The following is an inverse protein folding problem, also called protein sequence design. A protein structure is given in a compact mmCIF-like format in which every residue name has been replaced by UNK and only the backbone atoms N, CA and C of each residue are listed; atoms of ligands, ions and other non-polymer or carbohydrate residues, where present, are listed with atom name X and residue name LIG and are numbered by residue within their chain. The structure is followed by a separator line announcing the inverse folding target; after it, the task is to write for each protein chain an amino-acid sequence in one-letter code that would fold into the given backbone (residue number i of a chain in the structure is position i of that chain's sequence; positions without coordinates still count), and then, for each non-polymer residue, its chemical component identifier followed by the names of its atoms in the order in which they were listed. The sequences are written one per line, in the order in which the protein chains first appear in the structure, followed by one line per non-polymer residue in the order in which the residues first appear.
data_IF_615400112689
#
_entry.id   IF_615400112689
#
_cell.length_a   1.000
_cell.length_b   1.000
_cell.length_c   1.000
_cell.angle_alpha   90.00
_cell.angle_beta   90.00
_cell.angle_gamma   90.00
#
_symmetry.space_group_name_H-M   'P 1'
#
loop_
_entity.id
_entity.type
_entity.pdbx_description
1 polymer ?
#
# COMPACT_ATOMS: atom_id res chain seq x y z
N UNK A 1 13.45 7.82 38.00
CA UNK A 1 14.82 8.19 37.60
C UNK A 1 14.19 8.21 36.64
N UNK A 2 14.15 7.24 35.10
CA UNK A 2 14.22 7.51 34.02
C UNK A 2 12.98 8.70 33.15
N UNK A 3 11.86 8.86 33.91
CA UNK A 3 11.17 10.25 33.52
C UNK A 3 12.35 11.43 34.13
N UNK A 4 12.41 11.50 34.97
CA UNK A 4 12.77 12.83 35.75
C UNK A 4 14.33 13.03 34.55
N UNK A 5 15.06 11.81 34.06
CA UNK A 5 16.37 12.29 33.24
C UNK A 5 15.96 12.59 31.69
N UNK A 6 14.63 11.75 31.25
CA UNK A 6 13.92 12.56 30.13
C UNK A 6 13.43 13.87 30.20
N UNK A 7 12.33 14.20 31.19
CA UNK A 7 12.05 16.09 31.70
C UNK A 7 13.27 16.81 31.56
N UNK A 8 14.60 16.28 32.23
CA UNK A 8 16.06 17.02 32.53
C UNK A 8 16.54 16.83 30.98
N UNK A 9 15.98 16.29 29.79
CA UNK A 9 16.65 16.33 28.70
C UNK A 9 16.28 17.05 28.16
N UNK A 10 14.31 17.32 28.00
CA UNK A 10 13.63 17.74 27.43
C UNK A 10 14.08 19.51 27.76
N UNK A 11 13.64 19.76 29.12
CA UNK A 11 14.18 21.15 29.47
C UNK A 11 15.74 21.71 29.36
N UNK A 12 16.49 20.97 29.49
CA UNK A 12 17.96 21.37 28.88
C UNK A 12 18.69 21.11 27.82
N UNK A 13 18.26 20.16 27.19
CA UNK A 13 18.75 19.73 25.74
C UNK A 13 18.28 20.51 24.59
N UNK A 14 17.03 20.06 24.44
CA UNK A 14 16.18 19.75 23.44
C UNK A 14 15.77 21.44 23.19
N UNK A 15 15.72 22.76 24.48
CA UNK A 15 15.48 24.00 24.31
C UNK A 15 16.24 24.63 23.93
N UNK A 16 17.65 24.58 24.22
CA UNK A 16 18.66 25.04 23.81
C UNK A 16 19.79 24.32 22.38
N UNK A 17 19.69 25.39 20.89
CA UNK A 17 19.80 24.66 20.05
C UNK A 17 21.43 23.92 19.67
N UNK A 18 22.41 24.82 20.41
CA UNK A 18 23.73 24.19 20.25
C UNK A 18 23.80 22.92 21.08
N UNK A 19 23.34 22.51 21.86
CA UNK A 19 23.24 21.20 22.99
C UNK A 19 22.07 20.09 21.93
N UNK A 20 20.97 21.19 21.07
CA UNK A 20 20.02 19.88 20.74
C UNK A 20 20.82 19.46 19.60
N UNK A 21 21.50 20.13 18.28
CA UNK A 21 22.35 20.10 17.51
C UNK A 21 23.81 18.78 17.97
N UNK A 22 24.17 19.48 19.22
CA UNK A 22 25.32 18.15 19.40
C UNK A 22 24.40 16.74 20.27
N UNK A 23 23.49 16.52 20.86
CA UNK A 23 22.61 15.06 21.21
C UNK A 23 21.98 14.73 19.85
N UNK A 24 21.59 15.52 18.81
CA UNK A 24 21.38 14.72 17.39
C UNK A 24 22.39 14.36 16.66
N UNK A 25 23.33 14.86 16.79
CA UNK A 25 24.93 14.69 16.24
C UNK A 25 24.84 13.22 16.45
N UNK A 26 24.68 13.02 18.25
CA UNK A 26 25.38 12.08 19.10
C UNK A 26 24.27 10.38 18.90
N UNK A 27 23.46 10.98 17.58
CA UNK A 27 22.10 9.49 17.48
C UNK A 27 20.87 9.79 18.59
N UNK A 28 20.82 11.04 19.48
CA UNK A 28 20.08 11.44 20.37
C UNK A 28 18.53 10.73 20.07
N UNK A 29 18.27 11.36 18.50
CA UNK A 29 17.23 10.82 18.18
C UNK A 29 16.85 9.42 18.47
N UNK A 30 17.84 8.47 17.51
CA UNK A 30 17.68 7.04 17.96
C UNK A 30 17.48 6.42 19.56
N UNK A 31 18.12 7.30 20.46
CA UNK A 31 17.72 6.57 21.71
C UNK A 31 16.34 7.23 22.01
N UNK A 32 15.86 8.04 21.97
CA UNK A 32 14.87 8.54 22.53
C UNK A 32 13.72 8.00 21.67
N UNK A 33 13.74 6.95 20.24
CA UNK A 33 12.79 6.31 19.61
C UNK A 33 13.24 4.66 20.49
N UNK A 34 14.13 4.36 20.73
CA UNK A 34 14.50 3.27 21.49
C UNK A 34 13.86 2.85 23.00
N UNK A 35 13.60 4.48 23.38
CA UNK A 35 12.82 4.52 24.55
C UNK A 35 11.42 4.34 24.52
N UNK A 36 10.86 5.22 23.84
CA UNK A 36 9.83 4.74 23.05
C UNK A 36 8.88 3.77 22.96
N UNK A 37 10.22 2.81 22.29
CA UNK A 37 9.51 1.25 22.35
C UNK A 37 9.85 0.72 23.16
N UNK A 38 11.02 0.50 24.07
CA UNK A 38 11.27 -0.32 25.15
C UNK A 38 10.56 -0.03 27.13
N UNK A 39 9.98 1.10 26.84
CA UNK A 39 9.47 1.44 28.37
C UNK A 39 7.87 1.59 28.12
N UNK A 40 7.60 1.81 29.59
CA UNK A 40 5.93 1.64 30.17
C UNK A 40 5.48 3.03 29.77
N UNK A 41 3.91 3.32 29.23
CA UNK A 41 3.38 4.16 28.90
C UNK A 41 3.55 5.66 29.22
N UNK A 42 3.99 5.72 30.92
CA UNK A 42 4.05 7.35 31.29
C UNK A 42 5.66 7.30 30.68
N UNK A 43 6.84 6.69 30.61
CA UNK A 43 7.85 6.97 29.68
C UNK A 43 7.40 7.14 28.54
N UNK A 44 6.69 6.70 27.73
CA UNK A 44 6.51 6.95 26.39
C UNK A 44 5.30 8.10 26.24
N UNK A 45 5.35 8.63 27.02
CA UNK A 45 4.41 9.92 26.83
C UNK A 45 5.35 11.16 27.12
N UNK A 46 6.32 11.18 28.03
CA UNK A 46 7.09 12.47 28.23
C UNK A 46 7.95 12.24 27.01
N UNK A 47 8.77 10.77 26.66
CA UNK A 47 9.37 10.79 25.90
C UNK A 47 8.77 11.52 24.33
N UNK A 48 7.48 11.00 23.68
CA UNK A 48 7.09 11.57 22.90
C UNK A 48 6.58 13.04 22.91
N UNK A 49 6.55 13.66 23.68
CA UNK A 49 6.29 15.12 24.06
C UNK A 49 7.61 15.47 23.59
N UNK A 50 8.61 15.46 24.12
CA UNK A 50 10.04 15.43 24.18
C UNK A 50 10.55 15.76 22.19
N UNK A 51 10.14 14.22 21.73
CA UNK A 51 10.16 14.36 20.31
C UNK A 51 9.04 14.83 19.74
N UNK A 52 8.24 15.90 19.92
CA UNK A 52 7.45 16.80 19.26
C UNK A 52 8.40 17.68 18.88
N UNK A 53 8.91 18.57 20.17
CA UNK A 53 9.59 19.46 19.83
C UNK A 53 11.31 19.51 19.24
N UNK A 54 11.83 18.31 19.69
CA UNK A 54 12.75 17.65 18.59
C UNK A 54 12.29 17.83 17.26
N UNK A 55 11.65 16.94 17.03
CA UNK A 55 10.99 16.67 15.40
C UNK A 55 10.76 18.01 14.41
N UNK A 56 10.24 19.45 14.93
CA UNK A 56 10.21 20.67 14.73
C UNK A 56 11.63 20.98 14.28
N UNK A 57 12.70 20.80 14.03
CA UNK A 57 14.12 21.13 14.31
C UNK A 57 14.30 20.75 12.98
N UNK A 58 14.02 19.74 12.18
CA UNK A 58 14.12 19.14 10.96
C UNK A 58 15.86 18.63 10.73
N UNK A 59 16.26 18.87 11.51
CA UNK A 59 17.94 18.20 11.57
C UNK A 59 17.77 16.50 12.49
N UNK A 60 16.66 16.12 12.97
CA UNK A 60 16.47 14.81 13.51
C UNK A 60 15.45 13.60 11.91
N UNK A 61 15.01 14.36 11.27
CA UNK A 61 14.21 13.77 10.27
C UNK A 61 15.11 12.66 10.00
N UNK A 62 16.56 12.67 9.36
CA UNK A 62 16.83 11.65 8.71
C UNK A 62 17.01 10.50 9.98
N UNK A 63 17.23 11.06 10.98
CA UNK A 63 17.61 9.57 12.24
C UNK A 63 15.87 9.28 12.26
N UNK A 64 14.72 9.93 12.34
CA UNK A 64 13.50 9.12 12.70
C UNK A 64 13.18 8.32 11.37
N UNK A 65 13.17 8.39 10.11
CA UNK A 65 13.08 7.91 9.26
C UNK A 65 13.71 6.68 8.45
N UNK A 66 15.04 6.73 8.92
CA UNK A 66 16.10 5.89 8.89
C UNK A 66 16.13 4.39 10.09
N UNK A 67 15.45 5.26 11.55
CA UNK A 67 15.55 4.16 12.48
C UNK A 67 14.16 3.02 12.35
N UNK A 68 14.37 1.78 12.85
CA UNK A 68 13.97 0.07 12.73
C UNK A 68 13.87 -0.22 14.03
N UNK A 69 13.14 -0.30 14.31
CA UNK A 69 12.61 -0.83 15.77
C UNK A 69 13.19 -2.64 15.65
N UNK A 70 12.98 -3.06 16.77
CA UNK A 70 14.06 -4.57 17.16
C UNK A 70 12.67 -5.38 16.16
N UNK A 71 11.49 -5.30 15.58
CA UNK A 71 10.55 -5.88 15.06
C UNK A 71 10.83 -5.71 13.47
N UNK A 72 11.74 -4.65 13.26
CA UNK A 72 11.99 -4.27 11.50
C UNK A 72 10.73 -3.41 11.50
N UNK A 73 9.94 -2.76 12.34
CA UNK A 73 8.88 -1.77 11.53
C UNK A 73 9.62 -0.27 11.70
N UNK A 74 8.71 0.37 10.89
CA UNK A 74 8.98 1.98 10.99
C UNK A 74 8.79 2.38 12.07
N UNK A 75 9.55 3.97 12.47
CA UNK A 75 8.91 4.65 13.33
C UNK A 75 7.59 5.06 12.89
N UNK A 76 6.86 4.81 11.91
CA UNK A 76 5.13 5.07 12.07
C UNK A 76 4.50 4.26 12.51
N UNK A 77 4.88 3.02 12.03
CA UNK A 77 4.48 1.85 12.18
C UNK A 77 4.39 1.39 14.20
N UNK A 78 5.59 2.13 14.75
CA UNK A 78 5.56 1.75 16.16
C UNK A 78 4.78 3.08 16.86
N UNK A 79 4.39 4.37 16.03
CA UNK A 79 3.82 4.84 16.78
C UNK A 79 2.09 4.62 16.40
N UNK A 80 1.71 4.54 15.61
CA UNK A 80 0.45 3.64 15.15
C UNK A 80 -0.03 2.48 16.43
N UNK A 81 1.11 1.78 16.38
CA UNK A 81 0.85 0.76 17.77
C UNK A 81 0.75 1.67 19.19
N UNK A 82 1.33 2.36 19.45
CA UNK A 82 0.88 3.34 20.42
C UNK A 82 -0.48 3.98 20.41
N UNK A 83 -0.61 4.26 19.66
CA UNK A 83 -1.84 4.62 18.96
C UNK A 83 -3.43 3.58 19.47
N UNK A 84 -3.07 2.51 19.00
CA UNK A 84 -4.03 1.55 19.13
C UNK A 84 -3.86 0.99 20.09
N UNK A 85 -2.56 0.88 20.93
CA UNK A 85 -2.93 0.59 22.80
C UNK A 85 -3.77 1.82 23.15
N UNK A 86 -3.70 2.72 23.22
CA UNK A 86 -4.78 4.03 23.93
C UNK A 86 -6.10 3.53 23.72
N UNK A 87 -5.94 3.91 22.25
CA UNK A 87 -7.69 3.05 22.06
C UNK A 87 -8.38 2.20 22.68
N UNK A 88 -7.44 1.41 22.60
CA UNK A 88 -8.14 0.11 23.76
C UNK A 88 -8.11 0.65 25.03
N UNK A 89 -7.02 1.17 25.42
CA UNK A 89 -6.93 1.44 27.23
C UNK A 89 -7.91 2.41 27.35
N UNK A 90 -8.76 3.33 26.68
CA UNK A 90 -9.71 4.35 26.59
C UNK A 90 -10.94 3.32 26.39
N UNK A 91 -11.11 2.83 26.02
CA UNK A 91 -12.49 2.18 25.48
C UNK A 91 -13.12 2.45 24.11
N UNK A 92 -12.09 3.26 23.40
CA UNK A 92 -12.83 3.48 21.80
C UNK A 92 -13.24 2.14 21.81
N UNK A 93 -14.33 2.61 20.85
CA UNK A 93 -15.17 1.66 20.13
C UNK A 93 -14.51 1.63 18.62
N UNK A 94 -14.26 0.17 18.33
CA UNK A 94 -13.20 0.09 17.00
C UNK A 94 -14.04 -1.38 16.58
N UNK A 95 -14.01 -1.40 15.41
CA UNK A 95 -14.62 -2.95 14.49
C UNK A 95 -13.48 -3.77 14.91
N UNK A 96 -13.54 -5.10 14.53
CA UNK A 96 -12.41 -6.24 14.69
C UNK A 96 -11.37 -5.88 13.62
N UNK A 97 -11.68 -4.98 13.04
CA UNK A 97 -10.38 -4.67 11.63
C UNK A 97 -10.10 -3.37 12.13
N UNK A 98 -10.37 -2.86 12.99
CA UNK A 98 -9.91 -1.38 13.57
C UNK A 98 -10.67 0.07 13.32
N UNK A 99 -11.13 -0.62 11.99
CA UNK A 99 -12.11 0.81 11.86
C UNK A 99 -13.13 1.65 13.01
N UNK A 100 -13.75 3.08 12.94
CA UNK A 100 -14.19 3.44 13.37
C UNK A 100 -15.72 2.35 13.11
N UNK A 101 -16.38 2.48 14.14
CA UNK A 101 -17.53 1.47 14.81
C UNK A 101 -18.83 2.72 15.33
N UNK A 102 -18.16 3.84 16.33
CA UNK A 102 -19.14 4.67 16.73
C UNK A 102 -18.93 6.07 15.64
N UNK A 103 -19.88 6.56 14.81
CA UNK A 103 -19.93 7.26 13.78
C UNK A 103 -20.16 9.04 14.42
N UNK A 104 -20.76 8.73 15.84
CA UNK A 104 -21.00 10.34 16.42
C UNK A 104 -20.39 10.24 16.95
N UNK A 105 -19.37 9.44 17.87
CA UNK A 105 -17.97 9.62 18.61
C UNK A 105 -17.12 8.94 18.27
N UNK A 106 -15.99 9.01 17.18
CA UNK A 106 -15.00 8.19 16.61
C UNK A 106 -14.05 8.14 17.45
N UNK A 107 -13.82 9.49 18.43
CA UNK A 107 -12.34 8.92 19.26
C UNK A 107 -12.98 8.99 20.90
N UNK A 108 -13.72 8.89 21.68
CA UNK A 108 -14.90 9.22 22.71
C UNK A 108 -14.56 7.79 23.19
N UNK A 109 -13.66 7.69 24.45
CA UNK A 109 -13.64 6.71 25.54
C UNK A 109 -14.60 6.46 26.49
N UNK A 110 -14.77 5.75 26.84
CA UNK A 110 -15.40 4.98 27.89
C UNK A 110 -15.64 5.76 29.44
N UNK A 111 -14.29 6.34 29.60
CA UNK A 111 -14.82 7.36 30.89
C UNK A 111 -15.36 8.78 30.41
N UNK A 112 -14.26 9.41 29.34
CA UNK A 112 -14.88 10.54 29.03
C UNK A 112 -16.41 10.48 28.59
N UNK A 113 -17.08 9.54 27.91
CA UNK A 113 -18.25 9.34 27.49
C UNK A 113 -19.38 9.44 28.58
N UNK A 114 -18.82 8.75 29.93
CA UNK A 114 -19.44 8.84 31.09
C UNK A 114 -19.61 10.23 31.84
N UNK A 115 -18.68 10.50 31.49
CA UNK A 115 -18.50 12.47 32.15
C UNK A 115 -19.21 13.47 31.37
N UNK A 116 -19.23 13.02 30.54
CA UNK A 116 -19.74 14.44 28.83
C UNK A 116 -21.49 13.87 28.97
N UNK A 117 -21.26 12.42 29.60
CA UNK A 117 -23.18 12.73 30.11
C UNK A 117 -23.82 12.80 31.01
N UNK A 118 -22.68 13.08 32.02
CA UNK A 118 -23.40 13.07 33.64
C UNK A 118 -24.32 14.51 33.84
N UNK A 119 -25.30 14.54 33.98
CA UNK A 119 -26.07 15.43 34.67
C UNK A 119 -25.50 16.62 35.93
N UNK A 120 -24.89 16.07 36.37
CA UNK A 120 -23.66 17.00 37.15
C UNK A 120 -23.11 17.67 37.00
N UNK A 121 -22.09 17.26 35.64
CA UNK A 121 -21.15 17.90 34.60
C UNK A 121 -20.85 19.39 35.41
N UNK A 122 -19.43 19.85 35.48
CA UNK A 122 -19.06 21.30 35.73
C UNK A 122 -19.35 22.03 33.95
N UNK A 123 -20.42 23.29 33.78
CA UNK A 123 -20.49 23.07 32.47
C UNK A 123 -19.21 23.99 31.87
N UNK A 124 -18.22 24.61 32.84
CA UNK A 124 -16.73 25.18 32.71
C UNK A 124 -15.84 24.14 32.29
N UNK A 125 -16.43 22.87 32.62
CA UNK A 125 -15.08 21.49 32.66
C UNK A 125 -15.30 21.06 30.74
N UNK A 126 -14.19 21.21 30.15
CA UNK A 126 -14.69 19.96 29.22
C UNK A 126 -13.86 19.06 29.16
N UNK A 127 -14.55 18.06 29.20
CA UNK A 127 -14.05 16.06 29.24
C UNK A 127 -13.38 16.46 28.39
N UNK A 128 -13.79 16.58 26.53
CA UNK A 128 -13.05 16.44 25.52
C UNK A 128 -11.68 17.10 25.50
N UNK A 129 -11.61 18.27 26.64
CA UNK A 129 -10.26 19.08 26.05
C UNK A 129 -9.42 18.26 27.51
N UNK A 130 -9.67 17.66 28.06
CA UNK A 130 -9.00 17.19 29.20
C UNK A 130 -8.46 15.93 28.86
N UNK A 131 -9.53 14.80 27.98
CA UNK A 131 -8.90 13.75 27.51
C UNK A 131 -7.44 13.78 26.70
N UNK A 132 -7.20 15.63 25.80
CA UNK A 132 -5.62 15.70 25.32
C UNK A 132 -4.83 15.65 26.34
N UNK A 133 -4.92 16.14 27.41
CA UNK A 133 -3.82 16.82 28.26
C UNK A 133 -2.83 15.31 28.58
N UNK A 134 -3.83 14.11 29.07
CA UNK A 134 -2.75 12.87 29.40
C UNK A 134 -2.63 11.78 27.65
N UNK A 135 -2.60 12.21 26.74
CA UNK A 135 -2.63 11.82 25.81
C UNK A 135 -1.57 11.39 24.96
N UNK A 136 -1.05 10.25 24.43
CA UNK A 136 -0.20 10.31 23.83
C UNK A 136 -0.67 10.43 21.57
N UNK A 137 -1.91 10.70 21.49
CA UNK A 137 -2.71 10.82 20.32
C UNK A 137 -2.06 12.33 19.83
N UNK A 138 -2.49 13.39 20.79
CA UNK A 138 -2.16 14.54 20.27
C UNK A 138 -0.19 14.63 19.61
N UNK A 139 0.32 13.82 20.63
CA UNK A 139 1.57 13.69 20.56
C UNK A 139 2.41 13.26 19.10
N UNK A 140 1.47 11.92 18.66
CA UNK A 140 1.57 11.41 17.75
C UNK A 140 1.27 12.14 16.67
N UNK A 141 -0.30 12.68 16.52
CA UNK A 141 -0.71 13.21 15.47
C UNK A 141 0.30 14.36 15.08
N UNK A 142 0.82 15.99 16.30
CA UNK A 142 1.76 16.73 15.67
C UNK A 142 3.13 16.34 15.30
N UNK A 143 3.27 15.01 15.78
CA UNK A 143 4.97 13.99 14.81
C UNK A 143 4.61 13.69 13.30
N UNK A 144 3.35 13.40 12.86
CA UNK A 144 2.82 13.36 11.73
C UNK A 144 3.02 14.14 10.99
N UNK A 145 2.32 15.31 11.49
CA UNK A 145 1.66 16.55 11.14
C UNK A 145 3.00 17.56 10.41
N UNK A 146 3.95 17.29 11.34
CA UNK A 146 5.22 18.17 11.28
C UNK A 146 6.48 17.57 10.26
N UNK A 147 5.93 16.21 10.32
CA UNK A 147 7.09 14.98 9.46
C UNK A 147 6.46 15.20 7.69
N UNK A 148 5.16 14.57 7.81
CA UNK A 148 4.14 14.53 6.72
C UNK A 148 3.83 15.82 5.90
N UNK A 149 3.13 16.86 6.23
CA UNK A 149 2.48 17.97 5.67
C UNK A 149 3.45 18.89 5.94
N UNK A 150 4.03 19.38 7.00
CA UNK A 150 5.32 20.58 6.86
C UNK A 150 6.65 20.41 6.56
N UNK A 151 7.12 18.74 6.56
CA UNK A 151 8.45 18.66 5.91
C UNK A 151 8.27 17.71 5.12
N UNK A 152 7.12 17.25 4.34
CA UNK A 152 6.88 16.39 3.29
C UNK A 152 7.97 16.63 2.32
N UNK A 153 8.21 17.23 1.32
CA UNK A 153 9.35 17.49 0.36
C UNK A 153 11.01 16.82 0.96
N UNK A 154 10.72 17.22 1.86
CA UNK A 154 12.26 16.91 2.74
C UNK A 154 12.03 14.95 3.05
N UNK A 155 10.88 14.52 3.70
CA UNK A 155 10.94 13.50 4.29
C UNK A 155 10.78 12.53 2.71
N UNK A 156 10.16 13.02 1.67
CA UNK A 156 10.62 12.38 0.20
C UNK A 156 11.85 12.33 0.05
N UNK A 157 12.28 13.40 -0.27
CA UNK A 157 13.81 13.24 -0.69
C UNK A 157 15.21 11.90 0.29
N UNK A 158 14.52 12.13 2.11
CA UNK A 158 15.44 11.29 2.53
C UNK A 158 15.15 10.22 2.24
N UNK A 159 13.76 9.33 2.19
CA UNK A 159 13.36 8.35 1.32
C UNK A 159 13.83 7.79 0.25
N UNK A 160 13.85 8.40 -0.46
CA UNK A 160 14.86 8.44 -1.93
C UNK A 160 16.10 8.13 -1.66
N UNK A 161 16.90 9.33 -1.19
CA UNK A 161 18.48 9.48 -0.66
C UNK A 161 18.85 8.02 0.21
N UNK A 162 18.29 7.48 0.64
CA UNK A 162 18.79 6.09 2.09
C UNK A 162 18.11 5.06 1.25
N UNK A 163 17.12 5.23 0.70
CA UNK A 163 16.85 4.16 -0.18
C UNK A 163 15.90 3.26 1.11
N UNK A 164 15.98 3.72 2.00
CA UNK A 164 14.72 3.36 2.78
C UNK A 164 13.64 2.57 2.57
N UNK A 165 13.85 1.26 2.53
CA UNK A 165 12.47 0.10 1.86
C UNK A 165 11.32 1.41 2.74
N UNK A 166 10.62 1.65 2.67
CA UNK A 166 9.00 1.96 2.48
C UNK A 166 8.16 0.51 2.72
N UNK A 167 8.89 -0.16 3.59
CA UNK A 167 7.87 -1.59 3.27
C UNK A 167 6.12 -0.92 3.79
N UNK A 168 5.50 -1.04 2.79
CA UNK A 168 4.21 -0.69 3.01
C UNK A 168 3.88 -0.76 4.26
N UNK A 169 3.13 -0.02 4.84
CA UNK A 169 2.41 0.14 5.76
C UNK A 169 1.22 -0.79 5.84
N UNK A 170 1.27 -1.78 7.11
CA UNK A 170 0.24 -3.29 7.53
C UNK A 170 -0.80 -2.30 6.81
N UNK A 171 -2.32 -3.29 6.26
CA UNK A 171 -3.61 -2.81 5.80
C UNK A 171 -4.46 -2.22 7.71
N UNK A 172 -3.76 -2.73 8.72
CA UNK A 172 -3.97 -1.78 10.06
C UNK A 172 -3.67 -0.71 10.16
N UNK A 173 -2.12 -0.70 9.80
CA UNK A 173 -1.54 0.67 10.17
C UNK A 173 -2.26 1.74 8.90
N UNK A 174 -2.81 1.69 8.15
CA UNK A 174 -3.46 2.23 6.84
C UNK A 174 -4.91 2.68 7.52
N UNK A 175 -5.14 1.59 8.06
CA UNK A 175 -7.12 2.48 8.58
C UNK A 175 -6.67 2.93 9.81
N UNK A 176 -5.44 2.59 10.99
CA UNK A 176 -5.30 3.78 12.07
C UNK A 176 -4.65 5.41 11.40
N UNK A 177 -4.02 5.14 10.88
CA UNK A 177 -3.34 6.32 9.67
C UNK A 177 -4.33 7.25 9.43
N UNK A 178 -5.62 6.95 9.06
CA UNK A 178 -6.80 7.25 8.58
C UNK A 178 -7.70 8.06 9.77
N UNK A 179 -7.32 7.42 11.18
CA UNK A 179 -8.26 8.24 12.36
C UNK A 179 -7.20 9.00 12.84
N UNK A 180 -5.42 9.10 12.26
CA UNK A 180 -4.75 10.02 13.11
C UNK A 180 -4.63 11.27 12.50
N UNK A 181 -4.95 11.08 10.86
CA UNK A 181 -4.54 12.24 9.67
C UNK A 181 -5.80 13.35 9.94
N UNK A 182 -7.21 12.72 10.82
CA UNK A 182 -8.08 13.53 11.31
C UNK A 182 -8.38 13.74 12.88
N UNK A 183 -6.96 13.37 13.40
CA UNK A 183 -7.71 13.91 14.91
C UNK A 183 -8.09 14.55 15.31
N UNK A 184 -7.49 15.90 15.19
CA UNK A 184 -7.95 17.03 15.47
C UNK A 184 -9.42 17.71 14.98
N UNK A 185 -9.68 17.34 13.64
CA UNK A 185 -10.92 17.48 13.35
C UNK A 185 -12.22 16.91 14.26
N UNK A 186 -11.99 15.66 14.72
CA UNK A 186 -12.69 14.38 14.97
C UNK A 186 -12.68 15.07 16.70
N UNK A 187 -11.83 15.58 17.43
CA UNK A 187 -11.38 15.91 18.83
C UNK A 187 -12.36 17.55 18.59
N UNK A 188 -12.74 18.35 17.35
CA UNK A 188 -13.02 19.35 17.60
C UNK A 188 -14.96 18.89 17.68
N UNK A 189 -14.82 18.22 16.61
CA UNK A 189 -16.06 17.41 16.92
C UNK A 189 -16.94 17.08 18.04
N UNK A 190 -16.09 16.21 18.95
CA UNK A 190 -16.36 15.74 20.48
C UNK A 190 -16.03 16.93 21.27
N UNK A 191 -15.65 18.50 20.79
CA UNK A 191 -16.03 19.55 21.52
C UNK A 191 -17.23 20.08 21.32
N UNK A 192 -18.13 20.33 20.26
CA UNK A 192 -19.22 20.76 19.46
C UNK A 192 -20.15 19.52 20.34
N UNK A 193 -19.99 18.24 20.54
CA UNK A 193 -21.14 17.49 20.69
C UNK A 193 -21.15 18.08 22.51
N UNK A 194 -20.31 18.29 23.27
CA UNK A 194 -19.84 18.02 24.01
C UNK A 194 -20.72 19.88 24.93
N UNK A 195 -20.75 20.36 23.63
CA UNK A 195 -21.49 22.13 23.94
C UNK A 195 -23.11 21.66 23.97
N UNK A 196 -23.57 20.87 23.06
CA UNK A 196 -24.52 20.72 22.57
C UNK A 196 -25.60 20.04 24.02
N UNK A 197 -24.11 18.98 24.70
CA UNK A 197 -24.82 18.05 25.96
C UNK A 197 -25.29 19.16 26.54
N UNK A 198 -23.99 20.16 27.32
CA UNK A 198 -24.23 21.09 28.18
C UNK A 198 -25.20 22.16 28.52
N UNK A 199 -25.79 22.41 26.98
CA UNK A 199 -26.86 23.55 26.77
C UNK A 199 -28.13 22.66 27.04
N UNK A 200 -28.37 21.34 26.61
CA UNK A 200 -29.34 20.73 27.23
C UNK A 200 -29.36 19.94 28.80
N UNK A 201 -28.60 19.89 29.49
CA UNK A 201 -28.32 19.60 30.75
C UNK A 201 -28.39 20.79 31.75
N UNK A 202 -27.84 21.90 31.01
CA UNK A 202 -28.24 23.30 31.62
C UNK A 202 -29.68 23.91 31.54
N UNK A 203 -30.74 23.05 30.65
CA UNK A 203 -32.37 23.32 30.43
C UNK A 203 -32.20 24.33 29.45
N UNK A 204 -31.50 25.07 28.57
CA UNK A 204 -31.55 26.20 27.72
C UNK A 204 -31.89 25.82 26.88
N UNK A 205 -32.67 27.44 26.34
CA UNK A 205 -33.20 26.94 25.00
C UNK A 205 -32.03 28.10 24.03
N UNK A 206 -31.55 27.51 22.68
CA UNK A 206 -30.50 28.33 22.24
C UNK A 206 -31.46 29.35 21.00
N UNK A 207 -31.05 30.23 21.01
CA UNK A 207 -31.76 31.15 19.57
C UNK A 207 -31.87 30.31 18.35
N UNK A 208 -33.22 30.65 17.60
CA UNK A 208 -32.92 29.86 16.41
C UNK A 208 -32.30 29.56 15.81
N UNK A 209 -31.31 30.71 15.54
CA UNK A 209 -30.30 30.85 14.62
C UNK A 209 -28.53 30.07 15.45
N UNK A 210 -28.91 30.00 16.77
CA UNK A 210 -27.57 29.32 17.45
C UNK A 210 -28.09 27.94 16.94
N UNK A 211 -29.19 27.71 17.30
CA UNK A 211 -29.58 26.25 17.46
C UNK A 211 -29.54 25.62 15.64
N UNK A 212 -29.51 26.06 14.47
CA UNK A 212 -28.92 25.66 13.31
C UNK A 212 -27.73 25.82 13.08
N UNK A 213 -27.03 26.51 13.64
CA UNK A 213 -25.53 26.59 13.60
C UNK A 213 -24.97 25.47 14.32
N UNK A 214 -25.70 24.84 15.68
CA UNK A 214 -25.21 24.06 16.59
C UNK A 214 -25.54 22.54 15.32
N UNK A 215 -26.67 22.23 14.91
CA UNK A 215 -27.45 21.14 14.03
C UNK A 215 -26.64 20.90 12.93
N UNK A 216 -26.57 21.73 12.10
CA UNK A 216 -25.55 22.29 10.99
C UNK A 216 -23.91 21.79 10.88
N UNK A 217 -23.69 21.78 12.01
CA UNK A 217 -21.74 21.66 12.63
C UNK A 217 -22.07 20.25 13.21
N UNK A 218 -23.05 19.63 14.31
CA UNK A 218 -23.31 18.38 13.90
C UNK A 218 -23.34 17.38 12.99
N UNK A 219 -24.37 17.43 11.95
CA UNK A 219 -24.54 16.93 11.19
C UNK A 219 -22.97 17.36 9.90
N UNK A 220 -22.82 17.89 10.19
CA UNK A 220 -20.93 18.26 9.59
C UNK A 220 -20.21 16.98 9.97
N UNK A 221 -20.00 17.12 11.24
CA UNK A 221 -18.94 16.21 11.88
C UNK A 221 -19.75 14.64 11.65
N UNK A 222 -21.00 14.54 11.72
CA UNK A 222 -21.04 12.57 11.38
C UNK A 222 -20.69 12.69 10.21
N UNK A 223 -21.21 13.59 9.19
CA UNK A 223 -20.82 13.12 7.69
C UNK A 223 -19.40 12.91 7.46
N UNK A 224 -18.29 13.96 8.27
CA UNK A 224 -16.86 13.61 8.11
C UNK A 224 -16.45 12.08 8.25
N UNK A 225 -17.36 11.95 9.86
CA UNK A 225 -16.67 10.46 10.26
C UNK A 225 -17.11 9.32 9.63
N UNK A 226 -18.27 9.75 8.82
CA UNK A 226 -18.89 8.73 7.36
C UNK A 226 -17.36 8.42 6.93
N UNK A 227 -17.18 9.59 5.88
CA UNK A 227 -16.50 9.32 5.25
C UNK A 227 -15.28 8.88 5.11
N UNK A 228 -14.34 9.09 6.71
CA UNK A 228 -13.46 8.43 7.25
C UNK A 228 -13.98 6.87 7.37
N UNK A 229 -14.90 6.32 7.74
CA UNK A 229 -14.97 5.30 7.99
C UNK A 229 -15.17 4.90 6.80
N UNK A 230 -15.57 5.08 5.61
CA UNK A 230 -16.20 4.53 4.14
C UNK A 230 -14.08 4.65 3.68
N UNK A 231 -13.07 5.66 3.72
CA UNK A 231 -11.94 5.40 3.05
C UNK A 231 -11.41 4.19 4.10
N UNK A 232 -11.70 4.20 5.10
CA UNK A 232 -11.31 2.84 6.15
C UNK A 232 -11.34 1.65 5.29
N UNK A 233 -12.93 1.40 5.16
CA UNK A 233 -13.52 0.24 4.16
C UNK A 233 -12.79 -0.27 3.04
N UNK A 234 -12.89 1.28 1.93
CA UNK A 234 -11.94 1.22 1.04
C UNK A 234 -10.84 0.21 0.77
N UNK A 235 -9.79 0.64 2.12
CA UNK A 235 -8.71 0.52 2.68
C UNK A 235 -8.41 -1.35 2.48
N UNK A 236 -9.65 -1.33 3.48
CA UNK A 236 -9.80 -3.17 3.85
C UNK A 236 -10.35 -4.08 2.17
N UNK A 237 -10.99 -3.59 1.18
CA UNK A 237 -11.64 -3.87 0.35
C UNK A 237 -10.48 -4.08 -0.95
N UNK A 238 -9.59 -2.92 -1.06
CA UNK A 238 -8.34 -2.88 -1.82
C UNK A 238 -7.42 -4.09 -0.97
N UNK A 239 -7.30 -4.06 0.43
CA UNK A 239 -6.51 -5.30 0.57
C UNK A 239 -6.87 -6.46 0.24
N UNK A 240 -8.12 -6.67 0.49
CA UNK A 240 -9.07 -8.15 0.32
C UNK A 240 -8.45 -8.53 -1.13
N UNK A 241 -8.86 -7.70 -1.81
CA UNK A 241 -8.91 -8.03 -3.61
C UNK A 241 -7.27 -8.13 -3.93
N UNK A 242 -6.38 -7.51 -3.31
CA UNK A 242 -5.00 -7.79 -3.92
C UNK A 242 -4.45 -9.46 -2.77
N UNK A 243 -4.63 -9.45 -2.02
CA UNK A 243 -4.59 -10.77 -1.18
C UNK A 243 -5.35 -12.50 -2.43
N UNK A 244 -6.65 -11.92 -2.79
CA UNK A 244 -7.18 -12.55 -3.40
C UNK A 244 -6.73 -12.60 -5.14
N UNK A 245 -6.12 -11.68 -5.65
CA UNK A 245 -5.19 -11.66 -7.30
C UNK A 245 -4.36 -12.73 -6.32
N UNK A 246 -3.31 -12.52 -5.80
CA UNK A 246 -2.02 -12.90 -5.37
C UNK A 246 -2.40 -14.37 -5.06
N UNK A 247 -3.34 -14.85 -4.20
CA UNK A 247 -3.85 -16.28 -4.18
C UNK A 247 -3.98 -17.04 -5.78
N UNK A 248 -5.02 -16.48 -6.48
CA UNK A 248 -5.36 -16.52 -8.04
C UNK A 248 -3.68 -17.43 -8.68
N UNK A 249 -2.65 -15.80 -9.07
CA UNK A 249 -2.09 -15.88 -9.28
C UNK A 249 -0.66 -17.08 -8.82
N UNK A 250 -0.74 -17.42 -7.31
CA UNK A 250 0.09 -18.88 -7.15
C UNK A 250 -0.97 -19.90 -7.24
N UNK A 251 -1.93 -19.68 -7.10
CA UNK A 251 -2.38 -21.26 -8.29
C UNK A 251 -2.34 -21.46 -10.05
N UNK A 252 -2.53 -20.13 -10.46
CA UNK A 252 -2.31 -19.93 -11.88
C UNK A 252 -0.49 -20.77 -11.95
N UNK A 253 0.13 -20.24 -11.27
CA UNK A 253 1.68 -20.70 -11.32
C UNK A 253 1.63 -22.45 -10.75
N UNK A 254 1.17 -22.35 -9.92
CA UNK A 254 1.31 -24.05 -9.26
C UNK A 254 0.44 -24.58 -10.63
N UNK A 255 -0.59 -24.08 -10.76
CA UNK A 255 -1.11 -25.34 -12.55
C UNK A 255 -0.29 -25.34 -13.87
N UNK A 256 0.42 -24.42 -13.75
CA UNK A 256 1.34 -24.42 -15.03
C UNK A 256 2.49 -25.14 -14.66
N UNK A 257 3.16 -25.19 -13.67
CA UNK A 257 3.84 -26.03 -13.39
C UNK A 257 3.46 -27.74 -13.29
N UNK A 258 2.13 -28.48 -12.76
CA UNK A 258 2.13 -29.44 -13.43
C UNK A 258 2.00 -29.59 -15.17
N UNK A 259 1.39 -28.73 -15.54
CA UNK A 259 1.03 -28.96 -17.60
C UNK A 259 2.56 -28.77 -17.44
N UNK A 260 3.57 -28.10 -17.21
CA UNK A 260 5.23 -28.84 -18.02
C UNK A 260 5.38 -29.88 -17.50
N UNK A 261 4.91 -29.80 -15.92
CA UNK A 261 5.72 -31.82 -15.48
C UNK A 261 4.55 -32.69 -16.97
N UNK A 262 3.38 -32.74 -17.02
CA UNK A 262 3.16 -33.47 -17.68
C UNK A 262 3.31 -33.34 -19.18
N UNK A 263 3.63 -32.66 -19.56
CA UNK A 263 4.40 -32.49 -21.02
C UNK A 263 5.55 -32.87 -21.52
N UNK A 264 6.47 -32.98 -20.53
CA UNK A 264 7.77 -33.30 -19.92
C UNK A 264 7.83 -35.04 -20.22
N UNK A 265 6.54 -35.29 -19.01
CA UNK A 265 6.16 -37.23 -19.42
C UNK A 265 5.59 -37.44 -20.62
N UNK A 266 5.31 -36.78 -21.51
CA UNK A 266 4.45 -36.87 -22.76
C UNK A 266 5.85 -36.83 -23.97
N UNK A 267 6.97 -35.93 -23.99
CA UNK A 267 7.72 -36.31 -24.59
C UNK A 267 8.74 -37.20 -24.41
N UNK A 268 8.56 -37.96 -22.76
CA UNK A 268 9.83 -39.39 -22.81
C UNK A 268 8.76 -40.43 -23.58
N UNK A 269 7.49 -39.98 -23.26
CA UNK A 269 6.58 -41.17 -23.94
C UNK A 269 6.61 -41.51 -25.92
N UNK A 270 6.51 -40.24 -26.04
CA UNK A 270 6.96 -39.97 -27.33
C UNK A 270 8.22 -40.57 -27.99
N UNK A 271 9.28 -40.81 -26.78
CA UNK A 271 10.57 -40.80 -27.51
C UNK A 271 10.47 -42.32 -27.28
N UNK A 272 10.06 -42.98 -26.41
CA UNK A 272 10.10 -44.10 -26.17
C UNK A 272 9.76 -44.96 -27.32
N UNK A 273 8.16 -44.54 -27.16
CA UNK A 273 7.42 -44.66 -28.14
C UNK A 273 8.04 -44.68 -29.90
N UNK A 274 8.57 -44.14 -30.14
CA UNK A 274 9.56 -43.91 -31.55
C UNK A 274 10.96 -44.68 -31.66
N UNK A 275 11.06 -45.25 -30.39
CA UNK A 275 12.13 -46.02 -30.31
C UNK A 275 12.00 -47.45 -29.80
N UNK A 276 10.75 -47.74 -29.35
CA UNK A 276 10.71 -49.54 -29.03
C UNK A 276 9.37 -49.68 -29.77
N UNK A 277 8.30 -48.98 -30.24
CA UNK A 277 6.96 -49.42 -30.73
C UNK A 277 6.98 -49.33 -32.03
N UNK A 278 7.01 -50.72 -32.82
CA UNK A 278 7.15 -50.82 -34.00
C UNK A 278 5.44 -50.68 -34.75
N UNK A 279 5.25 -50.73 -34.23
CA UNK A 279 3.39 -50.44 -34.65
C UNK A 279 3.18 -48.84 -34.35
N UNK A 280 3.20 -48.19 -33.65
CA UNK A 280 3.55 -46.59 -33.53
C UNK A 280 4.43 -46.04 -34.86
N UNK A 281 5.59 -47.00 -34.76
CA UNK A 281 6.24 -45.94 -35.80
C UNK A 281 5.82 -46.43 -37.48
N UNK A 282 5.36 -47.55 -37.85
CA UNK A 282 4.57 -47.70 -38.83
C UNK A 282 3.63 -46.99 -38.92
N UNK A 283 2.43 -46.37 -38.37
CA UNK A 283 1.05 -45.77 -38.09
C UNK A 283 2.16 -44.16 -38.60
N UNK A 284 2.97 -43.76 -37.84
CA UNK A 284 3.82 -42.35 -38.41
C UNK A 284 3.80 -42.39 -39.67
N UNK A 285 4.79 -43.59 -40.24
CA UNK A 285 5.38 -43.38 -41.49
C UNK A 285 3.96 -43.08 -42.57
N UNK A 286 2.93 -43.58 -42.34
CA UNK A 286 1.95 -43.76 -42.95
C UNK A 286 1.09 -42.42 -42.76
N UNK A 287 1.24 -41.92 -42.10
CA UNK A 287 0.76 -40.48 -41.90
C UNK A 287 1.49 -39.69 -42.47
N UNK A 288 2.53 -39.45 -42.46
CA UNK A 288 4.08 -38.54 -43.08
C UNK A 288 3.98 -38.67 -44.25
N UNK A 289 3.47 -40.12 -45.08
CA UNK A 289 2.75 -40.19 -46.07
C UNK A 289 1.95 -39.90 -46.32
N UNK A 290 0.71 -40.10 -45.87
CA UNK A 290 -0.26 -38.95 -46.42
C UNK A 290 -0.30 -37.19 -46.40
N UNK A 291 0.48 -36.44 -45.55
CA UNK A 291 0.41 -35.10 -45.65
C UNK A 291 1.60 -34.76 -46.65
N UNK A 292 2.51 -35.79 -46.87
CA UNK A 292 3.58 -35.59 -48.07
C UNK A 292 2.70 -35.81 -48.97
N UNK A 293 1.24 -36.61 -49.79
CA UNK A 293 0.33 -36.69 -50.53
C UNK A 293 -0.41 -35.52 -50.84
N UNK A 294 -0.63 -34.76 -48.97
CA UNK A 294 -1.68 -33.92 -49.42
C UNK A 294 -0.91 -32.43 -49.83
N UNK A 295 0.27 -32.39 -49.45
CA UNK A 295 1.20 -31.56 -50.02
C UNK A 295 1.08 -31.41 -51.37
N UNK A 296 1.17 -32.43 -51.87
CA UNK A 296 1.03 -32.51 -53.45
C UNK A 296 0.48 -32.33 -54.40
N UNK A 297 -0.70 -31.73 -53.67
CA UNK A 297 -2.03 -31.22 -54.70
C UNK A 297 -1.40 -30.18 -55.37
N UNK A 298 -1.34 -29.97 -56.53
CA UNK A 298 -1.38 -29.49 -57.47
C UNK A 298 -2.78 -28.45 -57.74
N UNK A 299 -3.25 -27.50 -58.00
CA UNK A 299 -4.29 -26.68 -58.38
C UNK A 299 -4.79 -27.04 -59.82
N UNK A 300 -6.19 -27.95 -60.11
CA UNK A 300 -6.02 -28.80 -61.57
C UNK A 300 -6.29 -27.37 -62.45
N UNK A 301 -5.32 -27.90 -63.62
CA UNK A 301 -5.96 -26.70 -65.00
C UNK A 301 -4.30 -25.98 -65.01
N UNK A 302 -3.18 -25.88 -64.03
CA UNK A 302 -1.62 -25.82 -64.84
C UNK A 302 -0.88 -26.47 -65.16
N UNK A 303 -0.64 -26.61 -66.41
CA UNK A 303 0.71 -26.95 -66.82
C UNK A 303 1.55 -27.81 -65.90
N UNK A 304 1.99 -29.26 -65.80
CA UNK A 304 3.01 -29.79 -65.11
C UNK A 304 4.46 -29.62 -64.93
N UNK A 305 4.65 -28.74 -66.29
CA UNK A 305 6.15 -27.74 -66.52
C UNK A 305 6.54 -26.64 -65.45
N UNK A 306 5.60 -25.94 -64.97
CA UNK A 306 5.80 -24.94 -63.71
C UNK A 306 6.51 -25.25 -62.81
N UNK A 307 6.14 -26.50 -62.12
CA UNK A 307 6.02 -26.93 -60.60
C UNK A 307 7.50 -28.63 -60.46
N UNK A 308 8.40 -27.92 -60.69
CA UNK A 308 9.93 -29.14 -60.13
C UNK A 308 9.75 -29.82 -58.86
N UNK A 309 9.80 -30.91 -58.76
CA UNK A 309 10.12 -31.70 -57.61
C UNK A 309 11.04 -31.37 -56.97
N UNK A 310 11.25 -30.66 -55.93
CA UNK A 310 12.66 -30.63 -55.17
C UNK A 310 12.88 -31.86 -54.18
N UNK A 311 12.30 -32.78 -53.99
CA UNK A 311 12.54 -33.94 -53.15
C UNK A 311 12.22 -35.25 -53.99
N UNK A 312 12.99 -35.64 -53.58
CA UNK A 312 12.87 -37.50 -54.48
C UNK A 312 12.63 -38.49 -53.51
N UNK A 313 11.73 -38.96 -54.03
CA UNK A 313 11.11 -40.15 -53.41
C UNK A 313 11.69 -41.74 -52.88
N UNK A 314 12.83 -41.25 -53.36
CA UNK A 314 13.87 -42.37 -52.31
C UNK A 314 14.29 -41.95 -51.24
N UNK A 315 14.72 -40.94 -50.75
CA UNK A 315 15.31 -40.16 -49.48
C UNK A 315 14.77 -40.20 -48.32
N UNK A 316 15.24 -40.67 -47.34
CA UNK A 316 14.67 -41.09 -45.63
C UNK A 316 14.93 -39.64 -45.18
N UNK A 317 14.32 -38.57 -45.52
CA UNK A 317 14.45 -37.08 -44.78
C UNK A 317 12.61 -37.07 -43.94
N UNK A 318 13.05 -36.45 -42.98
CA UNK A 318 11.94 -35.92 -41.53
C UNK A 318 11.62 -34.86 -42.87
N UNK A 319 10.36 -34.29 -43.38
CA UNK A 319 9.67 -33.35 -43.78
C UNK A 319 10.09 -32.14 -42.98
N UNK A 320 10.34 -31.53 -43.43
CA UNK A 320 10.48 -29.70 -42.93
C UNK A 320 9.19 -28.77 -43.56
N UNK A 321 8.30 -29.05 -42.81
CA UNK A 321 7.01 -28.00 -43.43
C UNK A 321 6.65 -26.74 -43.30
N UNK A 322 6.56 -26.02 -43.89
CA UNK A 322 6.36 -24.34 -43.55
C UNK A 322 7.33 -23.52 -43.94
N UNK A 323 8.22 -23.67 -44.88
CA UNK A 323 9.71 -23.44 -45.68
C UNK A 323 8.95 -22.43 -46.84
N UNK A 324 8.47 -21.02 -46.69
CA UNK A 324 8.73 -19.72 -47.25
C UNK A 324 9.62 -19.55 -48.37
N UNK A 325 9.67 -20.07 -49.46
CA UNK A 325 11.26 -19.86 -50.61
C UNK A 325 10.31 -18.70 -51.12
N UNK A 326 11.26 -17.50 -51.50
CA UNK A 326 11.16 -16.77 -52.48
C UNK A 326 11.68 -16.69 -53.31
N UNK A 327 11.43 -17.37 -54.39
CA UNK A 327 12.56 -17.59 -55.35
C UNK A 327 12.43 -16.21 -56.53
N UNK A 328 13.86 -15.50 -56.11
CA UNK A 328 13.80 -14.44 -57.07
C UNK A 328 14.64 -14.97 -58.23
N UNK A 329 14.32 -14.77 -59.33
CA UNK A 329 14.32 -14.76 -60.80
C UNK A 329 15.89 -14.02 -61.27
N UNK A 330 17.30 -14.90 -61.48
CA UNK A 330 18.56 -14.34 -61.50
C UNK A 330 18.19 -13.10 -62.98
N UNK A 331 18.19 -11.94 -62.55
CA UNK A 331 19.33 -11.54 -63.70
C UNK A 331 20.82 -11.09 -62.90
N UNK A 332 21.56 -11.60 -64.41
CA UNK A 332 23.46 -11.93 -63.49
C UNK A 332 23.53 -10.24 -62.58
N UNK A 333 24.47 -11.02 -62.07
CA UNK A 333 25.63 -10.08 -61.19
C UNK A 333 25.97 -10.74 -59.53
N UNK A 334 26.64 -11.48 -59.35
CA UNK A 334 27.70 -11.58 -58.60
C UNK A 334 27.23 -9.87 -57.63
N UNK A 335 27.39 -10.21 -55.90
CA UNK A 335 28.45 -10.24 -54.96
C UNK A 335 27.82 -10.67 -53.35
N UNK A 336 28.50 -11.64 -52.96
CA UNK A 336 28.93 -12.01 -51.28
C UNK A 336 27.82 -11.90 -50.54
N UNK A 337 27.61 -13.57 -49.93
CA UNK A 337 27.32 -13.69 -48.67
C UNK A 337 27.04 -13.20 -47.54
N UNK A 338 26.13 -13.54 -46.66
CA UNK A 338 25.78 -13.86 -45.04
C UNK A 338 24.66 -14.43 -45.46
N UNK A 339 23.98 -15.66 -44.86
CA UNK A 339 22.88 -16.15 -44.55
C UNK A 339 23.08 -16.59 -43.28
N UNK A 340 22.35 -15.78 -42.07
CA UNK A 340 22.29 -16.30 -40.30
C UNK A 340 21.31 -17.24 -40.97
N UNK A 341 21.56 -18.46 -39.96
CA UNK A 341 20.48 -19.63 -39.49
C UNK A 341 19.65 -19.03 -38.18
N UNK A 342 18.66 -18.64 -38.63
CA UNK A 342 17.76 -18.20 -37.71
C UNK A 342 17.18 -19.41 -36.42
N UNK A 343 17.54 -19.48 -35.25
CA UNK A 343 17.08 -20.29 -34.41
C UNK A 343 15.73 -19.63 -33.74
N UNK A 344 14.70 -20.95 -33.11
CA UNK A 344 13.56 -20.25 -32.41
C UNK A 344 13.60 -20.16 -31.25
N UNK A 345 12.89 -18.78 -31.13
CA UNK A 345 13.18 -17.69 -29.57
C UNK A 345 11.64 -17.44 -29.32
N UNK A 346 11.05 -18.04 -28.58
CA UNK A 346 9.85 -17.43 -27.57
C UNK A 346 9.17 -16.54 -28.30
N UNK A 347 7.99 -17.09 -28.45
CA UNK A 347 6.65 -15.44 -28.39
C UNK A 347 6.92 -14.83 -27.03
N UNK A 348 6.90 -13.88 -26.86
CA UNK A 348 6.69 -12.82 -25.54
C UNK A 348 5.39 -11.92 -26.08
N UNK A 349 4.51 -12.95 -25.68
CA UNK A 349 3.20 -11.47 -25.07
C UNK A 349 3.66 -10.04 -24.69
N UNK A 350 2.94 -9.22 -25.72
CA UNK A 350 2.67 -7.58 -25.43
C UNK A 350 1.93 -7.49 -23.80
N UNK A 351 2.16 -6.68 -22.95
CA UNK A 351 1.09 -6.20 -21.78
C UNK A 351 0.62 -4.92 -22.45
N UNK A 352 -0.78 -4.91 -22.07
CA UNK A 352 -1.11 -3.42 -22.14
C UNK A 352 -1.19 -2.39 -21.39
N UNK A 353 -0.70 -1.27 -22.16
CA UNK A 353 -0.49 0.26 -21.16
C UNK A 353 -1.99 0.31 -20.92
N UNK A 354 -2.15 1.06 -19.54
CA UNK A 354 -3.25 1.84 -18.80
C UNK A 354 -2.79 2.63 -18.37
N UNK A 355 -2.66 4.01 -19.00
CA UNK A 355 -1.85 5.53 -18.26
C UNK A 355 -3.64 6.26 -18.26
N UNK A 356 -4.57 6.46 -17.53
CA UNK A 356 -4.36 8.01 -17.07
C UNK A 356 -5.99 8.22 -16.16
N UNK A 357 -6.01 7.48 -14.95
CA UNK A 357 -7.17 8.45 -14.00
C UNK A 357 -6.29 9.38 -13.00
N UNK A 358 -7.36 11.10 -13.73
CA UNK A 358 -7.82 11.77 -12.62
C UNK A 358 -6.61 12.36 -11.55
N UNK A 359 -6.16 13.33 -11.44
CA UNK A 359 -5.70 13.97 -9.94
C UNK A 359 -6.52 15.28 -9.41
N UNK A 360 -7.49 15.26 -8.85
CA UNK A 360 -8.24 15.95 -8.28
C UNK A 360 -7.81 16.08 -6.49
N UNK A 361 -7.01 16.84 -6.52
CA UNK A 361 -6.59 18.18 -5.53
C UNK A 361 -7.53 18.91 -5.32
N UNK A 362 -8.34 18.53 -4.10
CA UNK A 362 -9.26 19.31 -3.29
C UNK A 362 -8.36 20.30 -2.32
N UNK A 363 -7.79 21.12 -2.48
CA UNK A 363 -7.09 22.21 -1.61
C UNK A 363 -8.01 22.41 -0.16
N UNK A 364 -7.33 22.65 0.63
CA UNK A 364 -7.67 22.82 1.95
C UNK A 364 -7.80 24.51 2.57
N UNK A 365 -8.05 25.58 1.51
CA UNK A 365 -8.60 26.78 1.31
C UNK A 365 -9.54 27.28 2.11
N UNK A 366 -10.54 26.47 2.54
CA UNK A 366 -11.86 27.06 2.14
C UNK A 366 -12.30 27.78 3.53
N UNK A 367 -11.42 27.17 4.62
CA UNK A 367 -11.68 27.05 6.18
C UNK A 367 -11.10 28.45 6.83
N UNK A 368 -9.94 29.32 6.10
CA UNK A 368 -9.92 30.57 7.03
C UNK A 368 -10.79 31.69 6.99
N UNK A 369 -11.72 31.67 6.47
CA UNK A 369 -12.74 32.91 6.30
C UNK A 369 -14.04 32.53 6.76
N UNK A 370 -13.66 31.64 8.07
CA UNK A 370 -15.30 31.52 8.65
C UNK A 370 -15.07 31.88 10.18
N UNK A 371 -13.85 32.93 10.79
CA UNK A 371 -13.57 33.13 12.01
C UNK A 371 -13.50 34.97 12.49
N UNK A 372 -14.24 35.73 12.70
CA UNK A 372 -13.88 36.57 13.38
C UNK A 372 -15.20 36.82 14.91
#
# INVERSE_FOLDING_TARGET
LVICAMDFLWESVIWNPENMKTFVQRGGTYLMLDIIEKFKYPVKLITLAALVDLVEQRKCLSHLLTWRGQKQQSYMSMLLDIWRYEDLFLGVKRTQTGCVEDIEMPLMGTDQQLRTFDTNKDPNSSMAILDILGSSRPKIYAIFQIIHQRFGEETKLIYETYAVNNTALTTEDQITLKIVENFLALKIGEVWFEIAQDIQNLGVQPLALDAEVLETVLEHQRNWSLCIQDAQFRIMYAAYNKDMESEGEFYSKQKETHIHDALDALKELDYIARTTDRTFLLERKMQQRKQVNESLHFPDGVENRLFQRTFSSTINVTEINNQKIKVCGMQEAELEEKVDLVSAESASCPSPIFENEVNEKLSFDYFSDIAF
#
